data_IF_650438745198
#
_entry.id   IF_650438745198
#
_cell.length_a   1.000
_cell.length_b   1.000
_cell.length_c   1.000
_cell.angle_alpha   90.00
_cell.angle_beta   90.00
_cell.angle_gamma   90.00
#
_symmetry.space_group_name_H-M   'P 1'
#
loop_
_entity.id
_entity.type
_entity.pdbx_description
1 polymer ?
#
# COMPACT_ATOMS: atom_id res chain seq x y z
N UNK A 1 -35.18 6.05 -5.55
CA UNK A 1 -34.11 6.24 -6.93
C UNK A 1 -34.65 7.13 -8.05
N UNK A 2 -34.13 7.32 -9.07
CA UNK A 2 -34.40 8.68 -10.06
C UNK A 2 -35.23 7.81 -11.02
N UNK A 3 -36.41 8.09 -11.28
CA UNK A 3 -37.19 6.66 -12.33
C UNK A 3 -36.30 6.36 -13.81
N UNK A 4 -35.43 7.00 -13.87
CA UNK A 4 -34.44 6.83 -15.17
C UNK A 4 -33.11 6.56 -15.60
N UNK A 5 -33.17 6.02 -13.93
CA UNK A 5 -31.75 4.64 -13.23
C UNK A 5 -31.75 3.59 -14.10
N UNK A 6 -30.97 2.80 -14.86
CA UNK A 6 -30.85 1.59 -15.36
C UNK A 6 -30.47 0.56 -14.12
N UNK A 7 -31.13 -0.56 -13.29
CA UNK A 7 -30.83 -1.64 -12.24
C UNK A 7 -29.85 -2.49 -12.77
N UNK A 8 -28.79 -2.94 -12.19
CA UNK A 8 -28.37 -4.10 -12.00
C UNK A 8 -27.96 -5.05 -11.01
N UNK A 9 -28.58 -5.88 -10.56
CA UNK A 9 -27.06 -7.04 -9.83
C UNK A 9 -26.41 -6.84 -10.57
N UNK A 10 -24.92 -6.69 -9.41
CA UNK A 10 -23.44 -6.36 -9.62
C UNK A 10 -22.98 -6.89 -10.06
N UNK A 11 -22.11 -6.66 -11.34
CA UNK A 11 -21.81 -7.31 -12.78
C UNK A 11 -20.98 -8.66 -12.44
N UNK A 12 -20.19 -8.57 -10.84
CA UNK A 12 -19.16 -9.72 -10.74
C UNK A 12 -19.79 -10.78 -10.14
N UNK A 13 -21.09 -10.98 -9.59
CA UNK A 13 -22.03 -11.70 -9.73
C UNK A 13 -22.61 -12.56 -11.02
N UNK A 14 -22.38 -13.65 -11.26
CA UNK A 14 -23.34 -15.05 -11.97
C UNK A 14 -23.96 -15.32 -11.60
N UNK A 15 -25.50 -14.71 -12.10
CA UNK A 15 -26.59 -15.06 -11.97
C UNK A 15 -27.47 -16.35 -12.38
N UNK A 16 -27.74 -17.43 -11.39
CA UNK A 16 -28.54 -18.60 -12.14
C UNK A 16 -29.64 -18.86 -11.14
N UNK A 17 -30.97 -19.32 -12.16
CA UNK A 17 -32.02 -19.24 -11.50
C UNK A 17 -32.65 -20.91 -11.85
N UNK A 18 -32.68 -20.66 -11.13
CA UNK A 18 -33.84 -22.23 -10.53
C UNK A 18 -34.73 -22.15 -9.97
N UNK A 19 -35.86 -22.17 -11.22
CA UNK A 19 -37.46 -22.23 -11.04
C UNK A 19 -37.71 -23.49 -9.96
N UNK A 20 -38.69 -22.96 -9.13
CA UNK A 20 -39.37 -21.80 -8.86
C UNK A 20 -39.21 -20.89 -7.81
N UNK A 21 -38.24 -21.30 -7.69
CA UNK A 21 -38.16 -20.64 -5.83
C UNK A 21 -36.24 -20.28 -5.55
N UNK A 22 -35.21 -20.44 -6.73
CA UNK A 22 -33.72 -20.35 -6.51
C UNK A 22 -33.45 -19.17 -7.05
N UNK A 23 -32.66 -18.51 -6.63
CA UNK A 23 -31.81 -17.80 -7.26
C UNK A 23 -30.24 -17.67 -6.64
N UNK A 24 -29.30 -17.74 -7.54
CA UNK A 24 -28.06 -17.95 -7.04
C UNK A 24 -27.21 -16.84 -7.41
N UNK A 25 -26.47 -15.95 -6.90
CA UNK A 25 -25.59 -14.92 -7.17
C UNK A 25 -23.96 -15.73 -6.76
N UNK A 26 -23.16 -15.86 -8.00
CA UNK A 26 -22.19 -16.86 -7.94
C UNK A 26 -20.90 -15.81 -7.79
N UNK A 27 -19.95 -15.52 -7.11
CA UNK A 27 -18.86 -14.76 -7.62
C UNK A 27 -17.61 -15.30 -6.83
N UNK A 28 -16.14 -14.79 -7.29
CA UNK A 28 -14.91 -15.56 -7.10
C UNK A 28 -14.90 -15.13 -5.17
N UNK A 29 -14.91 -14.67 -4.45
CA UNK A 29 -14.96 -14.27 -3.16
C UNK A 29 -16.23 -14.49 -2.13
N UNK A 30 -17.53 -14.84 -3.04
CA UNK A 30 -18.07 -15.70 -2.08
C UNK A 30 -19.55 -15.65 -2.94
N UNK A 31 -20.52 -16.58 -2.68
CA UNK A 31 -22.14 -17.05 -3.39
C UNK A 31 -23.05 -16.59 -2.19
N UNK A 32 -24.18 -16.32 -2.93
CA UNK A 32 -25.06 -16.12 -2.30
C UNK A 32 -26.41 -16.95 -2.95
N UNK A 33 -27.52 -17.31 -2.05
CA UNK A 33 -28.84 -17.89 -2.32
C UNK A 33 -29.66 -17.04 -2.08
N UNK A 34 -30.73 -16.63 -2.59
CA UNK A 34 -32.38 -15.67 -2.75
C UNK A 34 -33.03 -17.03 -2.96
N UNK A 35 -34.17 -16.98 -1.88
CA UNK A 35 -35.30 -18.14 -2.18
C UNK A 35 -36.59 -17.24 -1.96
N UNK A 36 -37.35 -17.35 -3.05
CA UNK A 36 -38.61 -16.75 -3.22
C UNK A 36 -38.94 -16.76 -4.39
N UNK A 37 -40.66 -17.11 -5.20
CA UNK A 37 -40.86 -16.99 -6.49
C UNK A 37 -40.44 -15.44 -7.66
N UNK A 38 -40.68 -14.88 -6.36
CA UNK A 38 -40.85 -13.46 -6.62
C UNK A 38 -39.00 -12.90 -7.45
N UNK A 39 -38.21 -13.51 -6.66
CA UNK A 39 -36.85 -13.27 -6.89
C UNK A 39 -36.45 -14.22 -8.39
N UNK A 40 -36.50 -14.96 -8.81
CA UNK A 40 -36.67 -15.86 -9.85
C UNK A 40 -37.49 -14.63 -11.28
N UNK A 41 -38.55 -13.93 -10.81
CA UNK A 41 -39.32 -13.04 -11.96
C UNK A 41 -38.55 -11.51 -11.48
N UNK A 42 -37.80 -11.27 -10.70
CA UNK A 42 -37.20 -10.01 -10.77
C UNK A 42 -36.11 -9.39 -11.21
N UNK A 43 -35.42 -10.41 -10.38
CA UNK A 43 -33.45 -10.84 -11.27
C UNK A 43 -33.29 -10.89 -12.33
N UNK A 44 -34.02 -11.47 -13.53
CA UNK A 44 -33.82 -11.28 -14.49
C UNK A 44 -33.71 -10.03 -15.26
N UNK A 45 -34.66 -9.51 -15.01
CA UNK A 45 -34.96 -7.87 -15.55
C UNK A 45 -33.78 -7.03 -14.54
N UNK A 46 -32.90 -7.40 -14.00
CA UNK A 46 -32.12 -6.84 -13.13
C UNK A 46 -30.68 -6.74 -14.11
N UNK A 47 -30.57 -6.46 -15.30
CA UNK A 47 -29.40 -6.73 -16.08
C UNK A 47 -28.60 -5.45 -16.72
N UNK A 48 -29.31 -4.27 -16.21
CA UNK A 48 -28.72 -3.17 -16.48
C UNK A 48 -29.37 -2.60 -17.93
N UNK A 49 -30.57 -2.74 -18.08
CA UNK A 49 -31.51 -2.66 -19.57
C UNK A 49 -32.79 -2.14 -19.18
N UNK A 50 -33.06 -2.37 -18.04
CA UNK A 50 -34.49 -1.66 -17.61
C UNK A 50 -34.46 -0.69 -16.65
N UNK A 51 -35.34 0.73 -16.76
CA UNK A 51 -35.49 1.32 -15.77
C UNK A 51 -36.32 0.21 -14.52
N UNK A 52 -36.85 1.06 -13.24
CA UNK A 52 -37.26 0.65 -12.07
C UNK A 52 -38.82 0.69 -12.59
N UNK A 53 -39.52 1.60 -13.46
CA UNK A 53 -40.49 1.98 -14.35
C UNK A 53 -40.85 0.60 -15.49
N UNK A 54 -40.19 0.38 -16.14
CA UNK A 54 -39.94 -0.19 -17.09
C UNK A 54 -40.05 -1.81 -16.67
N UNK A 55 -39.02 -2.26 -15.74
CA UNK A 55 -39.50 -3.48 -14.48
C UNK A 55 -40.81 -3.42 -14.02
N UNK A 56 -41.43 -2.56 -13.47
CA UNK A 56 -42.70 -2.63 -12.84
C UNK A 56 -43.73 -2.68 -13.92
N UNK A 57 -44.02 -2.06 -15.06
CA UNK A 57 -44.52 -1.96 -16.35
C UNK A 57 -44.64 -3.82 -16.88
N UNK A 58 -43.09 -4.54 -17.03
CA UNK A 58 -43.56 -5.73 -17.58
C UNK A 58 -43.88 -7.13 -16.48
N UNK A 59 -43.75 -7.04 -15.03
CA UNK A 59 -44.57 -7.64 -14.23
C UNK A 59 -45.92 -7.05 -13.50
N UNK A 60 -46.37 -6.00 -14.13
CA UNK A 60 -47.84 -5.56 -13.69
C UNK A 60 -48.74 -6.00 -13.74
N UNK A 61 -48.49 -7.81 -14.26
CA UNK A 61 -50.25 -8.82 -14.56
C UNK A 61 -49.57 -9.09 -13.72
N UNK A 62 -48.73 -9.88 -13.12
CA UNK A 62 -47.89 -10.68 -12.21
C UNK A 62 -47.58 -10.55 -10.98
N UNK A 63 -46.77 -9.24 -10.91
CA UNK A 63 -46.39 -9.10 -9.17
C UNK A 63 -46.73 -7.24 -9.23
N UNK A 64 -47.73 -7.22 -7.63
CA UNK A 64 -47.93 -5.98 -7.20
C UNK A 64 -46.42 -5.04 -7.34
N UNK A 65 -46.86 -3.94 -7.42
CA UNK A 65 -45.49 -2.49 -7.48
C UNK A 65 -45.10 -3.01 -5.90
N UNK A 66 -45.61 -3.27 -5.42
CA UNK A 66 -45.30 -2.67 -3.73
C UNK A 66 -44.11 -4.46 -3.15
N UNK A 67 -44.25 -5.46 -4.33
CA UNK A 67 -43.66 -6.43 -3.71
C UNK A 67 -42.43 -6.18 -4.23
N UNK A 68 -42.28 -5.57 -5.75
CA UNK A 68 -40.98 -5.49 -6.74
C UNK A 68 -40.08 -4.48 -6.00
N UNK A 69 -41.08 -3.16 -5.10
CA UNK A 69 -40.04 -2.60 -4.21
C UNK A 69 -39.45 -3.01 -3.20
N UNK A 70 -40.18 -4.20 -2.45
CA UNK A 70 -39.87 -4.36 -1.54
C UNK A 70 -38.96 -5.83 -1.67
N UNK A 71 -38.77 -6.16 -3.07
CA UNK A 71 -37.50 -6.80 -3.62
C UNK A 71 -36.19 -6.37 -3.77
N UNK A 72 -35.91 -5.18 -4.36
CA UNK A 72 -35.42 -3.89 -4.80
C UNK A 72 -34.74 -3.08 -3.58
N UNK A 73 -35.74 -3.14 -2.77
CA UNK A 73 -34.78 -2.81 -1.35
C UNK A 73 -34.29 -4.10 -0.37
N UNK A 74 -35.14 -4.90 -0.59
CA UNK A 74 -34.00 -6.16 0.08
C UNK A 74 -32.46 -6.36 -0.65
N UNK A 75 -32.82 -6.78 -1.79
CA UNK A 75 -31.31 -6.91 -2.46
C UNK A 75 -30.33 -5.10 -2.54
N UNK A 76 -30.89 -4.43 -2.36
CA UNK A 76 -30.29 -2.99 -1.65
C UNK A 76 -29.13 -2.75 -0.65
N UNK A 77 -30.15 -3.53 0.55
CA UNK A 77 -30.08 -3.41 1.56
C UNK A 77 -28.89 -4.76 1.89
N UNK A 78 -28.49 -5.85 0.95
CA UNK A 78 -27.50 -6.64 0.65
C UNK A 78 -26.61 -6.14 -0.22
N UNK A 79 -26.69 -5.55 -0.71
CA UNK A 79 -25.54 -4.91 -1.63
C UNK A 79 -25.32 -5.28 -2.77
N UNK A 80 -26.59 -6.03 -3.20
CA UNK A 80 -26.62 -6.85 -4.41
C UNK A 80 -26.61 -6.23 -5.78
N UNK A 81 -27.27 -4.90 -5.84
CA UNK A 81 -27.80 -3.79 -6.35
C UNK A 81 -26.77 -3.13 -6.68
N UNK A 82 -26.65 -2.39 -7.85
CA UNK A 82 -25.67 -1.25 -8.30
C UNK A 82 -26.63 -0.85 -9.66
N UNK A 83 -26.26 0.32 -9.65
CA UNK A 83 -26.51 1.18 -11.29
C UNK A 83 -25.82 0.52 -12.02
N UNK A 84 -26.26 0.61 -13.96
CA UNK A 84 -25.80 0.62 -15.00
C UNK A 84 -24.97 1.62 -15.66
N UNK A 85 -23.78 1.57 -15.85
CA UNK A 85 -22.87 2.78 -17.10
C UNK A 85 -22.50 2.30 -17.77
N UNK A 86 -22.76 2.97 -19.42
CA UNK A 86 -22.19 3.05 -20.42
C UNK A 86 -20.76 2.96 -20.95
N UNK A 87 -20.20 3.87 -19.29
CA UNK A 87 -18.37 4.19 -19.50
C UNK A 87 -18.20 3.18 -19.35
N UNK A 88 -18.23 1.96 -18.86
CA UNK A 88 -17.10 1.14 -17.95
C UNK A 88 -17.75 -0.07 -18.89
N UNK A 89 -16.96 -1.36 -19.50
CA UNK A 89 -17.14 -2.37 -20.18
C UNK A 89 -17.79 -3.74 -19.00
N UNK A 90 -18.41 -4.31 -19.24
CA UNK A 90 -18.94 -5.04 -18.05
C UNK A 90 -17.78 -5.87 -16.98
N UNK A 91 -16.51 -6.41 -17.62
CA UNK A 91 -15.71 -6.59 -16.75
C UNK A 91 -14.92 -5.65 -15.88
N UNK A 92 -15.09 -4.63 -16.60
CA UNK A 92 -14.22 -3.33 -15.76
C UNK A 92 -15.33 -2.95 -14.58
N UNK A 93 -16.78 -2.90 -15.09
CA UNK A 93 -17.64 -2.91 -13.70
C UNK A 93 -17.93 -3.71 -12.59
N UNK A 94 -17.71 -5.16 -13.23
CA UNK A 94 -17.38 -6.62 -11.84
C UNK A 94 -15.91 -5.95 -10.90
N UNK A 95 -15.19 -5.64 -11.61
CA UNK A 95 -13.95 -5.20 -11.12
C UNK A 95 -14.11 -4.37 -9.97
N UNK A 96 -14.88 -3.45 -10.69
CA UNK A 96 -15.50 -2.23 -9.35
C UNK A 96 -16.32 -2.49 -8.26
N UNK A 97 -16.97 -3.67 -8.58
CA UNK A 97 -18.42 -3.82 -7.90
C UNK A 97 -18.12 -4.84 -6.53
N UNK A 98 -16.91 -5.76 -6.88
CA UNK A 98 -16.34 -6.88 -6.39
C UNK A 98 -15.59 -5.53 -4.46
N UNK A 99 -15.00 -5.13 -5.66
CA UNK A 99 -14.56 -3.62 -4.53
C UNK A 99 -15.17 -2.89 -3.83
N UNK A 100 -16.93 -3.14 -3.78
CA UNK A 100 -17.68 -2.23 -3.03
C UNK A 100 -17.96 -0.94 -3.63
N UNK A 101 -17.35 -0.51 -5.05
CA UNK A 101 -17.78 0.67 -5.67
C UNK A 101 -18.05 0.78 -7.01
N UNK A 102 -19.34 1.73 -6.73
CA UNK A 102 -20.56 1.90 -8.03
C UNK A 102 -19.74 1.94 -9.12
N UNK A 103 -19.84 1.15 -10.74
CA UNK A 103 -19.28 1.58 -11.56
C UNK A 103 -19.61 3.04 -11.97
N UNK A 104 -20.52 3.57 -11.74
CA UNK A 104 -20.65 5.37 -12.00
C UNK A 104 -19.62 6.05 -11.29
N UNK A 105 -19.35 6.05 -10.27
CA UNK A 105 -18.11 6.58 -9.30
C UNK A 105 -17.14 6.19 -9.82
N UNK A 106 -16.54 4.63 -10.10
CA UNK A 106 -15.47 4.62 -11.11
C UNK A 106 -15.22 5.21 -12.28
N UNK A 107 -15.71 4.92 -12.96
CA UNK A 107 -15.99 5.56 -14.48
C UNK A 107 -15.54 7.32 -14.63
N UNK A 108 -16.25 7.90 -13.34
CA UNK A 108 -16.05 9.32 -12.93
C UNK A 108 -14.43 9.47 -12.54
N UNK A 109 -13.92 8.63 -11.77
CA UNK A 109 -12.82 8.45 -11.21
C UNK A 109 -11.79 8.17 -12.45
N UNK A 110 -11.69 7.45 -12.62
CA UNK A 110 -11.09 6.90 -13.94
C UNK A 110 -10.57 7.85 -15.43
N UNK A 111 -11.88 9.23 -15.23
CA UNK A 111 -11.63 10.42 -16.22
C UNK A 111 -9.91 11.27 -15.44
N UNK A 112 -9.81 10.87 -14.49
CA UNK A 112 -8.68 12.07 -13.91
C UNK A 112 -7.15 11.33 -14.15
N UNK A 113 -6.74 12.47 -14.93
CA UNK A 113 -5.41 12.70 -15.48
C UNK A 113 -4.41 12.68 -14.32
N UNK A 114 -3.29 11.76 -15.25
CA UNK A 114 -1.97 11.31 -13.90
C UNK A 114 -0.78 12.14 -15.07
N UNK A 115 0.29 12.32 -14.29
CA UNK A 115 1.95 12.33 -14.95
C UNK A 115 2.55 11.67 -14.33
N UNK A 116 3.67 11.29 -15.43
CA UNK A 116 4.76 10.29 -15.70
C UNK A 116 5.81 10.83 -15.30
N UNK A 117 6.71 10.82 -14.63
CA UNK A 117 7.75 11.18 -14.62
C UNK A 117 9.41 10.04 -14.45
N UNK A 118 10.00 10.25 -14.98
CA UNK A 118 11.42 8.86 -14.27
C UNK A 118 12.80 9.61 -14.31
N UNK A 119 13.57 8.83 -13.10
CA UNK A 119 14.21 8.98 -12.81
C UNK A 119 15.58 7.89 -12.40
N UNK A 120 16.41 8.70 -12.42
CA UNK A 120 17.91 7.28 -12.97
C UNK A 120 17.70 6.74 -14.24
N UNK A 121 19.12 6.09 -14.93
CA UNK A 121 19.07 5.78 -16.12
C UNK A 121 18.11 4.23 -17.12
N UNK A 122 18.20 3.62 -16.20
CA UNK A 122 17.58 2.39 -16.80
C UNK A 122 16.30 2.42 -16.62
N UNK A 123 15.39 3.53 -16.61
CA UNK A 123 13.80 3.70 -17.33
C UNK A 123 14.14 4.21 -18.74
N UNK A 124 13.88 2.85 -19.67
CA UNK A 124 13.70 3.88 -20.66
C UNK A 124 12.45 4.34 -21.17
N UNK A 125 12.27 5.15 -22.29
CA UNK A 125 11.35 5.44 -22.85
C UNK A 125 9.72 4.72 -23.22
N UNK A 126 10.48 3.04 -23.55
CA UNK A 126 9.60 2.01 -23.97
C UNK A 126 8.95 1.67 -23.08
N UNK A 127 9.56 1.65 -21.29
CA UNK A 127 8.94 1.54 -20.15
C UNK A 127 7.90 2.79 -19.97
N UNK A 128 8.08 3.64 -20.32
CA UNK A 128 7.03 4.79 -19.77
C UNK A 128 5.92 4.75 -20.93
N UNK A 129 5.91 4.19 -22.13
CA UNK A 129 4.94 4.28 -22.68
C UNK A 129 4.21 3.28 -22.60
N UNK A 130 4.92 1.68 -21.91
CA UNK A 130 4.18 0.65 -21.82
C UNK A 130 3.20 0.87 -20.40
N UNK A 131 3.82 1.66 -19.34
CA UNK A 131 2.63 1.99 -18.20
C UNK A 131 1.67 3.35 -18.66
N UNK A 132 2.18 4.30 -20.16
CA UNK A 132 0.86 5.11 -20.31
C UNK A 132 -0.08 4.25 -21.26
N UNK A 133 0.19 3.41 -21.75
CA UNK A 133 -0.66 2.41 -22.63
C UNK A 133 -1.75 1.67 -21.73
N UNK A 134 -1.11 1.12 -20.92
CA UNK A 134 -1.99 0.40 -19.68
C UNK A 134 -2.85 1.41 -18.86
N UNK A 135 -2.32 2.70 -18.54
CA UNK A 135 -3.65 3.49 -17.99
C UNK A 135 -4.54 3.75 -18.86
N UNK A 136 -4.40 4.43 -20.50
CA UNK A 136 -5.34 4.82 -20.93
C UNK A 136 -6.21 4.00 -22.01
N UNK A 137 -5.76 2.45 -21.65
CA UNK A 137 -6.25 1.18 -21.66
C UNK A 137 -7.69 0.96 -20.79
N UNK A 138 -7.35 1.73 -19.41
CA UNK A 138 -8.46 1.75 -18.07
C UNK A 138 -8.94 3.06 -18.79
N UNK A 139 -8.38 3.83 -19.65
CA UNK A 139 -9.88 4.91 -19.50
C UNK A 139 -8.69 6.30 -18.52
N UNK A 140 -7.88 6.17 -18.00
CA UNK A 140 -6.94 7.34 -16.90
C UNK A 140 -6.08 8.17 -18.26
N UNK A 141 -6.05 9.22 -18.28
CA UNK A 141 -5.62 10.42 -19.38
C UNK A 141 -3.96 10.36 -18.49
N UNK A 142 -3.09 10.40 -19.19
CA UNK A 142 -1.96 10.53 -19.43
C UNK A 142 -0.93 12.05 -19.99
N UNK A 143 -1.05 12.75 -18.98
CA UNK A 143 -0.82 14.12 -19.47
C UNK A 143 0.91 14.16 -19.41
N UNK A 144 1.76 15.20 -20.63
CA UNK A 144 2.49 15.49 -20.40
C UNK A 144 3.03 16.12 -19.44
N UNK A 145 4.42 16.37 -19.03
CA UNK A 145 4.53 17.30 -17.65
C UNK A 145 5.36 18.79 -18.28
N UNK A 146 5.03 19.13 -19.42
CA UNK A 146 5.09 20.77 -19.87
C UNK A 146 3.99 21.01 -20.10
N UNK A 147 2.62 20.06 -20.32
CA UNK A 147 1.43 20.41 -20.80
C UNK A 147 0.64 22.09 -19.20
N UNK A 148 1.22 22.07 -18.52
CA UNK A 148 1.58 23.36 -17.53
C UNK A 148 0.29 23.45 -16.89
N UNK A 149 -0.67 23.81 -17.08
CA UNK A 149 -2.10 23.90 -16.58
C UNK A 149 -2.75 23.60 -15.79
N UNK A 150 -3.61 22.22 -15.66
CA UNK A 150 -4.13 21.29 -15.30
C UNK A 150 -4.22 20.32 -13.73
N UNK A 151 -4.51 20.62 -12.99
CA UNK A 151 -3.22 19.77 -11.65
C UNK A 151 -3.72 18.04 -12.08
N UNK A 152 -2.85 17.45 -12.43
CA UNK A 152 -2.90 16.00 -12.20
C UNK A 152 -3.37 15.88 -10.75
N UNK A 153 -4.37 14.38 -10.81
CA UNK A 153 -4.69 14.00 -9.34
C UNK A 153 -3.76 13.19 -8.60
N UNK A 154 -2.35 12.69 -9.65
CA UNK A 154 -1.26 11.75 -8.73
C UNK A 154 -0.12 12.37 -9.98
N UNK A 155 1.03 12.65 -9.36
CA UNK A 155 2.69 12.12 -10.16
C UNK A 155 3.15 11.16 -10.17
N UNK A 156 3.40 10.23 -10.75
CA UNK A 156 3.63 8.46 -10.95
C UNK A 156 5.46 8.88 -11.40
N UNK A 157 6.82 8.33 -10.30
CA UNK A 157 7.27 8.67 -10.18
C UNK A 157 8.32 7.43 -10.49
N UNK A 158 8.66 6.75 -11.70
CA UNK A 158 9.14 5.52 -12.03
C UNK A 158 10.44 5.77 -11.86
N UNK A 159 11.49 4.66 -11.10
CA UNK A 159 13.20 4.88 -10.90
C UNK A 159 13.60 3.26 -11.15
N UNK A 160 14.85 3.41 -10.69
CA UNK A 160 15.71 2.27 -10.98
C UNK A 160 15.97 1.88 -9.48
N UNK A 161 16.31 3.22 -8.84
CA UNK A 161 16.17 3.08 -7.29
C UNK A 161 15.56 4.46 -6.62
N UNK A 162 15.25 3.98 -5.16
CA UNK A 162 14.56 4.46 -4.65
C UNK A 162 15.46 6.01 -3.71
N UNK A 163 16.98 5.48 -3.88
CA UNK A 163 17.79 6.56 -3.58
C UNK A 163 18.51 7.65 -4.45
N UNK A 164 18.09 7.67 -5.45
CA UNK A 164 18.43 8.29 -6.73
C UNK A 164 18.18 10.18 -6.33
N UNK A 165 19.21 10.61 -6.54
CA UNK A 165 19.45 12.18 -6.15
C UNK A 165 18.44 12.85 -6.33
N UNK A 166 18.14 12.70 -7.02
CA UNK A 166 16.90 13.81 -8.24
C UNK A 166 15.11 13.43 -7.27
N UNK A 167 15.05 12.42 -6.86
CA UNK A 167 13.48 12.49 -5.46
C UNK A 167 14.09 13.86 -5.04
N UNK A 168 14.73 14.20 -4.23
CA UNK A 168 14.92 15.29 -3.53
C UNK A 168 14.27 16.86 -3.81
N UNK A 169 14.58 16.90 -5.40
CA UNK A 169 14.02 17.92 -5.62
C UNK A 169 12.39 17.42 -6.04
N UNK A 170 11.76 16.35 -6.49
CA UNK A 170 10.50 15.99 -6.42
C UNK A 170 9.79 16.08 -4.92
N UNK A 171 10.60 15.09 -4.02
CA UNK A 171 9.84 15.77 -2.99
C UNK A 171 10.00 16.82 -1.98
N UNK A 172 10.65 17.99 -2.15
CA UNK A 172 10.43 19.30 -2.14
C UNK A 172 9.66 19.91 -2.98
N UNK A 173 9.19 19.90 -4.54
CA UNK A 173 8.02 20.23 -4.83
C UNK A 173 7.34 19.93 -4.92
N UNK A 174 6.87 18.54 -4.55
CA UNK A 174 5.25 17.85 -3.87
C UNK A 174 5.39 18.49 -2.41
N UNK A 175 6.38 18.81 -1.48
CA UNK A 175 6.07 19.43 -0.29
C UNK A 175 5.16 20.94 -0.03
N UNK A 176 6.33 21.54 -1.29
CA UNK A 176 5.65 22.94 -1.43
C UNK A 176 4.08 23.31 -2.11
N UNK A 177 3.97 22.15 -3.01
CA UNK A 177 2.58 22.33 -3.57
C UNK A 177 1.39 21.73 -3.24
N UNK A 178 1.49 20.77 -2.21
CA UNK A 178 1.29 19.84 -1.49
C UNK A 178 0.87 18.62 -2.50
N UNK A 179 0.89 17.99 -3.63
CA UNK A 179 0.82 17.58 -4.61
C UNK A 179 1.33 15.98 -4.18
N UNK A 180 0.34 15.04 -4.39
CA UNK A 180 0.29 13.73 -3.89
C UNK A 180 0.90 13.13 -5.32
N UNK A 181 1.90 12.06 -4.96
CA UNK A 181 2.77 11.69 -5.76
C UNK A 181 2.92 10.29 -5.40
N UNK A 182 3.60 9.07 -6.34
CA UNK A 182 3.57 7.79 -6.31
C UNK A 182 5.20 7.18 -6.37
N UNK A 183 5.61 6.37 -5.84
CA UNK A 183 7.04 6.43 -6.22
C UNK A 183 6.94 4.49 -6.90
N UNK A 184 7.64 4.35 -7.99
CA UNK A 184 7.51 3.26 -8.39
C UNK A 184 9.03 2.81 -9.17
N UNK A 185 9.36 1.22 -8.33
CA UNK A 185 10.61 0.76 -9.25
C UNK A 185 9.93 -0.68 -9.66
N UNK A 186 10.09 -0.61 -11.38
CA UNK A 186 9.08 -1.86 -12.02
C UNK A 186 10.54 -2.86 -12.46
N UNK A 187 12.05 -1.89 -12.59
CA UNK A 187 13.51 -3.31 -12.91
C UNK A 187 13.33 -4.00 -11.51
N UNK A 188 14.43 -4.83 -12.04
CA UNK A 188 15.06 -6.02 -10.98
C UNK A 188 14.24 -6.87 -11.08
N UNK A 189 14.51 -7.91 -10.01
CA UNK A 189 14.03 -9.09 -9.62
C UNK A 189 12.94 -9.32 -8.67
N UNK A 190 13.15 -8.04 -7.99
CA UNK A 190 12.10 -7.23 -7.15
C UNK A 190 11.43 -5.85 -7.33
N UNK A 191 9.74 -6.25 -7.39
CA UNK A 191 9.45 -5.34 -7.68
C UNK A 191 9.18 -4.01 -6.59
N UNK A 192 9.11 -2.78 -6.66
CA UNK A 192 8.39 -1.90 -5.57
C UNK A 192 7.87 -1.27 -6.09
N UNK A 193 6.52 -0.96 -5.65
CA UNK A 193 5.47 -0.21 -5.48
C UNK A 193 4.86 0.84 -4.40
N UNK A 194 4.68 2.16 -4.58
CA UNK A 194 4.78 2.90 -3.43
C UNK A 194 6.07 3.45 -3.14
N UNK A 195 6.11 4.19 -1.95
CA UNK A 195 4.77 4.45 -1.41
C UNK A 195 3.53 5.67 -1.86
N UNK A 196 2.78 5.89 -2.04
CA UNK A 196 2.04 7.20 -2.47
C UNK A 196 2.27 7.76 -1.03
N UNK A 197 2.65 9.06 -1.76
CA UNK A 197 2.96 10.04 -0.44
C UNK A 197 2.30 11.22 -0.55
N UNK A 198 1.31 11.34 0.54
CA UNK A 198 0.69 12.55 0.86
C UNK A 198 1.10 13.28 1.50
N UNK A 199 0.85 14.64 1.33
CA UNK A 199 1.60 15.74 2.05
C UNK A 199 0.89 15.16 2.89
N UNK A 200 1.74 16.32 4.41
CA UNK A 200 1.51 16.21 5.61
C UNK A 200 0.60 14.93 6.40
N UNK A 201 -0.29 13.98 5.80
CA UNK A 201 -0.33 12.26 6.26
C UNK A 201 0.12 11.89 6.05
N UNK A 202 1.07 11.48 5.16
CA UNK A 202 1.98 10.16 5.46
C UNK A 202 3.54 10.93 5.28
N UNK A 203 4.65 9.66 5.60
CA UNK A 203 5.81 10.63 5.79
C UNK A 203 6.68 10.38 4.26
N UNK A 204 7.16 11.88 4.45
CA UNK A 204 7.70 12.05 3.06
C UNK A 204 8.89 11.32 2.58
N UNK A 205 9.68 11.13 1.12
CA UNK A 205 10.01 10.82 0.62
C UNK A 205 11.80 11.00 1.14
N UNK A 206 12.17 11.67 2.13
CA UNK A 206 13.14 12.03 3.00
C UNK A 206 13.32 10.95 4.37
N UNK A 207 11.67 10.39 4.82
CA UNK A 207 11.53 9.67 5.62
C UNK A 207 11.95 8.42 5.56
N UNK A 208 11.09 8.24 3.92
CA UNK A 208 11.48 6.70 3.97
C UNK A 208 13.21 6.69 3.48
N UNK A 209 13.98 7.47 2.60
CA UNK A 209 15.58 7.37 2.04
C UNK A 209 16.56 7.18 3.56
N UNK A 210 15.88 8.13 4.51
CA UNK A 210 16.97 7.83 5.70
C UNK A 210 17.18 6.47 6.42
N UNK A 211 15.61 5.59 6.59
CA UNK A 211 15.52 4.07 6.29
C UNK A 211 16.28 3.69 5.73
N UNK A 212 16.05 3.44 4.28
CA UNK A 212 17.17 2.59 3.15
C UNK A 212 18.14 3.12 3.12
N UNK A 213 18.85 4.28 3.79
CA UNK A 213 20.10 4.30 3.79
C UNK A 213 21.12 3.61 5.17
N UNK A 214 20.14 3.34 5.97
CA UNK A 214 20.21 3.13 7.24
C UNK A 214 20.22 1.37 6.95
N UNK A 215 19.15 0.77 6.38
CA UNK A 215 19.21 -0.58 6.25
C UNK A 215 19.57 -0.84 5.09
N UNK A 216 20.56 -0.55 4.07
CA UNK A 216 21.45 -0.91 3.61
C UNK A 216 22.98 -0.49 3.88
N UNK A 217 23.14 -1.25 4.68
CA UNK A 217 24.41 -1.28 5.58
C UNK A 217 25.77 -1.03 4.27
N UNK A 218 25.59 -2.08 3.64
CA UNK A 218 26.93 -2.31 2.62
C UNK A 218 26.64 -1.70 1.80
N UNK A 219 25.50 -1.21 1.06
CA UNK A 219 25.89 -0.27 -0.03
C UNK A 219 26.00 1.08 0.09
N UNK A 220 25.50 1.54 1.57
CA UNK A 220 26.14 2.54 1.94
C UNK A 220 27.54 2.68 2.70
N UNK A 221 28.27 1.28 3.42
CA UNK A 221 29.37 1.76 3.17
C UNK A 221 30.26 1.85 2.09
N UNK A 222 30.16 1.27 1.17
CA UNK A 222 30.71 1.32 -0.37
C UNK A 222 30.58 2.75 -0.88
N UNK A 223 29.53 3.25 -0.95
CA UNK A 223 29.56 4.78 -1.37
C UNK A 223 30.45 5.53 -0.49
N UNK A 224 30.23 5.74 0.72
CA UNK A 224 31.29 6.19 1.43
C UNK A 224 32.52 6.49 1.09
N UNK A 225 33.29 4.82 0.91
CA UNK A 225 34.16 4.49 0.62
C UNK A 225 35.00 5.31 -0.54
N UNK A 226 33.74 5.55 -1.56
CA UNK A 226 33.87 5.88 -3.08
C UNK A 226 33.73 7.60 -3.11
N UNK A 227 33.46 7.83 -2.15
CA UNK A 227 33.65 9.04 -1.93
C UNK A 227 34.45 10.04 -1.31
N UNK A 228 35.26 9.20 -0.46
CA UNK A 228 36.37 9.56 0.80
C UNK A 228 37.78 9.15 -0.34
N UNK A 229 37.62 8.39 -1.53
CA UNK A 229 38.33 7.82 -2.50
C UNK A 229 38.74 9.44 -3.43
N UNK A 230 37.58 9.43 -3.94
CA UNK A 230 37.31 11.08 -5.01
C UNK A 230 38.38 12.19 -4.39
N UNK A 231 37.56 12.29 -2.94
CA UNK A 231 38.52 13.49 -2.28
C UNK A 231 39.26 13.41 -2.12
N UNK A 232 40.38 12.05 -2.01
CA UNK A 232 42.02 12.14 -1.56
C UNK A 232 42.65 11.76 -3.03
N UNK A 233 41.41 11.88 -3.86
CA UNK A 233 42.10 11.88 -5.39
C UNK A 233 42.01 13.74 -6.05
N UNK A 234 41.53 14.02 -5.18
CA UNK A 234 41.18 15.57 -5.49
C UNK A 234 40.05 16.11 -6.57
N UNK A 235 39.22 14.77 -6.89
CA UNK A 235 38.17 14.92 -7.68
C UNK A 235 36.86 15.61 -7.18
N UNK A 236 36.51 16.18 -7.61
CA UNK A 236 35.20 17.13 -7.17
C UNK A 236 34.10 17.02 -7.97
N UNK A 237 33.25 15.34 -8.33
CA UNK A 237 32.29 15.02 -8.98
C UNK A 237 31.56 14.40 -8.30
N UNK A 238 29.98 14.83 -8.78
CA UNK A 238 28.80 14.43 -8.12
C UNK A 238 29.20 13.18 -7.49
N UNK A 239 28.93 12.47 -6.54
CA UNK A 239 29.18 11.03 -6.03
C UNK A 239 27.93 10.39 -6.23
N UNK A 240 27.30 9.37 -6.49
CA UNK A 240 26.35 8.76 -6.91
C UNK A 240 25.43 8.39 -5.64
N UNK A 241 24.41 8.36 -5.44
CA UNK A 241 23.30 8.51 -4.05
C UNK A 241 23.06 6.69 -4.09
N UNK A 242 23.50 6.17 -5.63
CA UNK A 242 22.93 5.08 -4.98
C UNK A 242 23.69 3.64 -5.85
N UNK A 243 23.95 2.51 -5.84
CA UNK A 243 24.86 1.77 -7.01
C UNK A 243 23.50 0.78 -7.29
N UNK A 244 23.67 0.27 -9.08
CA UNK A 244 22.81 -0.32 -9.73
C UNK A 244 22.79 -1.99 -9.82
N UNK A 245 22.05 -2.43 -8.63
CA UNK A 245 21.86 -3.03 -8.02
C UNK A 245 20.47 -3.82 -9.10
N UNK A 246 19.35 -3.27 -9.08
CA UNK A 246 18.58 -3.75 -10.10
C UNK A 246 18.79 -4.55 -11.43
N UNK A 247 19.88 -5.37 -11.70
CA UNK A 247 19.72 -5.70 -12.64
C UNK A 247 19.22 -7.28 -13.32
N UNK A 248 18.42 -7.90 -12.69
CA UNK A 248 18.18 -8.83 -13.50
C UNK A 248 16.51 -8.51 -13.60
N UNK A 249 16.29 -8.89 -14.64
CA UNK A 249 14.86 -8.15 -15.53
C UNK A 249 14.77 -8.96 -16.61
N UNK A 250 13.28 -9.92 -16.66
CA UNK A 250 12.82 -10.18 -17.74
C UNK A 250 11.60 -9.03 -18.41
N UNK A 251 11.65 -8.84 -19.63
CA UNK A 251 10.80 -8.52 -20.56
C UNK A 251 9.34 -8.74 -19.83
N UNK A 252 9.04 -9.74 -19.41
CA UNK A 252 7.75 -10.68 -19.02
C UNK A 252 7.80 -9.93 -17.45
N UNK A 253 8.36 -10.11 -16.59
CA UNK A 253 9.13 -9.29 -14.80
C UNK A 253 8.67 -7.94 -14.86
N UNK A 254 9.10 -7.11 -16.17
CA UNK A 254 9.00 -5.77 -16.11
C UNK A 254 7.70 -5.27 -16.50
N UNK A 255 7.10 -6.19 -17.41
CA UNK A 255 4.98 -6.00 -17.88
C UNK A 255 4.31 -6.11 -16.20
N UNK A 256 4.37 -7.02 -15.84
CA UNK A 256 4.06 -7.75 -14.55
C UNK A 256 4.18 -6.33 -13.24
N UNK A 257 5.47 -5.76 -13.28
CA UNK A 257 5.79 -4.52 -12.20
C UNK A 257 4.62 -3.13 -13.27
N UNK A 258 4.52 -3.63 -14.12
CA UNK A 258 4.00 -1.91 -14.89
C UNK A 258 2.26 -2.27 -14.32
N UNK A 259 1.65 -3.16 -14.68
CA UNK A 259 0.48 -3.35 -14.81
C UNK A 259 -0.02 -3.83 -13.46
N UNK A 260 0.48 -4.02 -12.37
CA UNK A 260 0.52 -3.84 -10.82
C UNK A 260 0.37 -2.61 -10.63
N UNK A 261 1.46 -1.89 -11.05
CA UNK A 261 1.34 -0.39 -10.41
C UNK A 261 0.01 0.05 -11.60
N UNK A 262 -0.05 -0.08 -13.01
CA UNK A 262 -1.57 0.52 -13.36
C UNK A 262 -2.60 0.30 -12.55
N UNK A 263 -2.75 -0.72 -11.90
CA UNK A 263 -4.31 -1.29 -10.80
C UNK A 263 -3.99 -0.71 -9.76
N UNK A 264 -2.84 -0.51 -8.81
CA UNK A 264 -3.19 -0.39 -7.54
C UNK A 264 -3.36 1.59 -8.11
N UNK A 265 -2.32 2.21 -9.34
CA UNK A 265 -2.61 3.92 -9.50
C UNK A 265 -4.14 3.99 -9.59
N UNK A 266 -4.99 2.83 -10.70
CA UNK A 266 -6.44 3.11 -11.11
C UNK A 266 -7.30 2.97 -9.46
N UNK A 267 -6.56 2.15 -8.62
CA UNK A 267 -7.66 1.75 -7.34
C UNK A 267 -7.48 2.95 -6.50
N UNK A 268 -6.15 3.83 -6.32
CA UNK A 268 -5.88 5.12 -5.85
C UNK A 268 -6.53 6.35 -5.98
N UNK A 269 -7.33 6.60 -7.59
CA UNK A 269 -7.63 7.77 -8.00
C UNK A 269 -9.23 7.12 -8.33
N UNK A 270 -9.52 6.14 -8.03
CA UNK A 270 -11.05 5.88 -8.04
C UNK A 270 -11.45 6.17 -6.62
N UNK A 271 -10.61 5.71 -5.56
CA UNK A 271 -10.44 5.87 -4.48
C UNK A 271 -10.91 7.40 -3.86
N UNK A 272 -10.67 8.36 -4.45
CA UNK A 272 -10.36 9.97 -4.26
C UNK A 272 -11.97 10.51 -4.38
N UNK A 273 -12.90 10.02 -5.45
CA UNK A 273 -14.10 10.05 -5.78
C UNK A 273 -15.19 9.47 -4.43
N UNK A 274 -14.56 8.66 -3.92
CA UNK A 274 -15.46 7.95 -3.43
C UNK A 274 -15.85 8.63 -2.08
N UNK A 275 -16.93 9.60 -2.06
CA UNK A 275 -17.25 10.36 -0.07
C UNK A 275 -17.01 9.26 0.45
N UNK A 276 -16.73 9.98 1.72
CA UNK A 276 -16.39 8.54 3.00
C UNK A 276 -17.90 8.37 3.57
N UNK A 277 -18.81 8.89 3.39
CA UNK A 277 -20.19 8.78 3.93
C UNK A 277 -20.88 7.42 2.48
N UNK A 278 -20.38 7.22 1.76
CA UNK A 278 -20.96 6.13 0.60
C UNK A 278 -20.08 5.09 0.77
N UNK A 279 -18.82 4.90 1.55
CA UNK A 279 -17.93 3.87 1.75
C UNK A 279 -18.12 3.27 2.65
N UNK A 280 -19.02 2.13 2.90
CA UNK A 280 -19.63 0.91 3.49
C UNK A 280 -18.47 0.63 3.89
N UNK A 281 -17.93 -0.24 5.35
CA UNK A 281 -16.64 -1.04 5.82
C UNK A 281 -15.65 -1.45 5.02
N UNK A 282 -16.41 -1.10 3.63
CA UNK A 282 -14.77 -2.12 2.61
C UNK A 282 -14.13 -1.44 1.97
N UNK A 283 -13.24 -0.59 2.56
CA UNK A 283 -12.62 0.15 1.93
C UNK A 283 -10.92 -1.09 1.77
N UNK A 284 -10.55 -1.03 0.46
CA UNK A 284 -9.40 -1.64 0.29
C UNK A 284 -8.62 -1.25 0.48
N UNK A 285 -7.66 -2.03 0.46
CA UNK A 285 -5.89 -0.90 1.01
C UNK A 285 -5.47 -0.45 -0.13
N UNK A 286 -5.02 0.68 0.12
CA UNK A 286 -4.17 1.65 -0.82
C UNK A 286 -2.88 1.64 -0.18
N UNK A 287 -1.66 2.35 -1.34
CA UNK A 287 -0.52 2.52 -1.10
C UNK A 287 0.24 3.69 -0.38
N UNK A 288 -1.16 4.80 0.02
CA UNK A 288 -0.87 5.82 1.29
C UNK A 288 0.53 5.24 2.25
N UNK A 289 1.47 5.34 2.48
CA UNK A 289 2.31 5.51 3.33
C UNK A 289 2.89 4.09 3.38
N UNK A 290 2.91 3.09 2.18
CA UNK A 290 3.09 1.31 2.10
C UNK A 290 3.98 1.44 0.82
N UNK A 291 5.12 0.96 1.06
CA UNK A 291 5.81 0.32 -0.49
C UNK A 291 5.15 -1.35 0.09
N UNK A 292 4.89 -1.94 -1.52
CA UNK A 292 4.86 -3.22 -1.89
C UNK A 292 5.81 -3.30 -2.30
N UNK A 293 6.57 -4.54 -2.04
CA UNK A 293 7.60 -5.07 -2.49
C UNK A 293 7.20 -7.11 -3.03
N UNK A 294 7.61 -7.08 -4.37
CA UNK A 294 7.42 -8.58 -4.85
C UNK A 294 7.91 -9.09 -5.24
N UNK A 295 8.90 -9.91 -4.63
CA UNK A 295 10.07 -10.67 -5.23
C UNK A 295 9.81 -11.82 -6.22
N UNK A 296 9.51 -11.48 -7.90
CA UNK A 296 9.01 -12.36 -8.63
C UNK A 296 10.37 -13.70 -8.59
N UNK A 297 11.37 -13.80 -7.92
CA UNK A 297 11.95 -15.26 -8.37
C UNK A 297 11.52 -15.87 -7.48
N UNK A 298 10.90 -15.69 -6.27
CA UNK A 298 9.96 -16.46 -5.08
C UNK A 298 8.75 -16.53 -4.91
N UNK A 299 8.01 -15.70 -5.46
CA UNK A 299 6.89 -15.33 -5.60
C UNK A 299 6.14 -14.76 -3.94
N UNK A 300 7.12 -14.32 -3.38
CA UNK A 300 6.82 -13.47 -2.19
C UNK A 300 6.40 -12.07 -2.43
N UNK A 301 5.23 -11.57 -1.55
CA UNK A 301 4.82 -10.19 -1.70
C UNK A 301 4.92 -9.88 -0.41
N UNK A 302 5.25 -8.33 0.35
CA UNK A 302 5.30 -8.72 1.25
C UNK A 302 4.98 -6.72 1.51
N UNK A 303 4.42 -6.19 2.66
CA UNK A 303 3.85 -4.82 2.67
C UNK A 303 5.21 -4.15 3.84
N UNK A 304 5.47 -3.05 3.59
CA UNK A 304 6.17 -2.15 4.59
C UNK A 304 5.39 -0.68 4.46
N UNK A 305 5.26 -0.75 6.00
CA UNK A 305 4.78 0.65 6.24
C UNK A 305 5.87 1.76 6.75
N UNK A 306 5.70 3.02 5.78
CA UNK A 306 6.83 4.18 5.82
C UNK A 306 5.95 4.96 7.50
N UNK A 307 6.58 5.29 8.39
CA UNK A 307 6.41 6.22 9.74
C UNK A 307 6.72 7.26 9.43
N UNK A 308 6.48 8.38 9.09
CA UNK A 308 6.66 9.85 9.63
C UNK A 308 7.50 9.95 10.42
N UNK A 309 8.56 10.38 10.14
CA UNK A 309 9.86 10.68 11.44
C UNK A 309 9.68 12.35 11.82
N UNK A 310 9.45 12.06 13.30
CA UNK A 310 9.01 13.37 13.88
C UNK A 310 10.10 14.06 13.73
N UNK A 311 11.47 13.89 13.79
CA UNK A 311 12.76 14.87 13.52
C UNK A 311 13.09 14.76 12.06
N UNK A 312 11.84 14.37 10.79
CA UNK A 312 12.17 14.82 9.74
C UNK A 312 12.81 15.93 9.40
N UNK A 313 14.16 16.45 8.65
CA UNK A 313 14.80 17.89 8.21
C UNK A 313 13.41 17.90 7.08
N UNK A 314 12.84 17.70 6.33
CA UNK A 314 12.06 17.74 5.36
C UNK A 314 10.58 18.01 5.77
N UNK A 315 9.84 17.06 6.59
CA UNK A 315 8.49 16.89 6.67
C UNK A 315 8.29 17.20 8.27
N UNK A 316 9.06 17.21 8.99
CA UNK A 316 9.14 17.07 10.69
C UNK A 316 9.63 18.45 11.03
N UNK A 317 10.10 18.13 12.65
CA UNK A 317 10.38 19.22 12.87
C UNK A 317 12.02 19.02 13.44
N UNK A 318 12.59 19.17 13.21
CA UNK A 318 14.20 18.78 13.49
C UNK A 318 14.68 19.08 15.12
N UNK A 319 14.14 20.23 15.74
CA UNK A 319 14.24 20.79 16.87
C UNK A 319 13.64 20.15 18.35
N UNK A 320 12.36 19.23 17.60
CA UNK A 320 11.58 18.47 18.44
C UNK A 320 12.55 17.88 19.59
N UNK A 321 13.52 17.71 19.78
CA UNK A 321 14.13 16.74 20.78
C UNK A 321 14.60 17.86 21.17
N UNK A 322 15.15 18.78 20.61
CA UNK A 322 16.02 20.16 21.74
C UNK A 322 14.87 20.78 22.92
N UNK A 323 13.72 20.81 22.05
CA UNK A 323 12.48 21.30 22.56
C UNK A 323 11.77 20.68 23.70
N UNK A 324 11.49 19.64 23.48
CA UNK A 324 10.78 18.59 24.37
C UNK A 324 11.81 17.59 25.37
N UNK A 325 13.06 17.70 25.39
CA UNK A 325 14.03 16.95 26.32
C UNK A 325 14.29 17.56 27.80
N UNK A 326 13.58 19.09 27.76
CA UNK A 326 13.65 19.94 29.11
C UNK A 326 12.63 20.14 30.25
N UNK A 327 11.40 19.32 29.71
CA UNK A 327 10.13 19.09 30.14
C UNK A 327 10.07 18.00 31.24
N UNK A 328 9.88 18.14 32.18
CA UNK A 328 9.73 16.90 33.23
C UNK A 328 8.59 15.76 33.02
N UNK A 329 9.22 14.59 32.85
CA UNK A 329 8.35 13.46 32.97
C UNK A 329 7.56 13.70 33.85
N UNK A 330 6.12 13.39 33.87
CA UNK A 330 4.83 13.07 34.98
C UNK A 330 5.36 11.87 35.28
N UNK A 331 5.06 11.37 36.07
CA UNK A 331 5.07 9.74 36.07
C UNK A 331 3.78 9.68 37.22
N UNK A 332 2.67 8.94 35.89
CA UNK A 332 1.37 8.29 36.28
C UNK A 332 1.07 7.21 36.98
N UNK A 333 0.53 6.70 37.72
CA UNK A 333 -0.12 5.90 38.43
C UNK A 333 -1.01 4.49 37.45
N UNK A 334 -0.20 3.56 37.00
CA UNK A 334 -0.99 2.28 36.53
C UNK A 334 -0.75 0.86 37.03
N UNK A 335 -1.82 0.52 36.52
CA UNK A 335 -2.30 -0.86 37.18
C UNK A 335 -1.21 -2.05 36.27
N UNK A 336 -0.51 -2.75 37.11
CA UNK A 336 0.12 -3.82 37.25
C UNK A 336 -0.97 -4.95 36.32
N UNK A 337 -0.84 -5.15 34.66
CA UNK A 337 -1.50 -6.45 34.27
C UNK A 337 -1.03 -7.17 33.89
N UNK A 338 0.16 -7.09 33.87
CA UNK A 338 1.55 -8.50 33.87
C UNK A 338 2.75 -8.75 34.76
N UNK A 339 2.41 -9.62 35.75
CA UNK A 339 3.37 -9.88 36.78
C UNK A 339 4.06 -10.73 36.71
N UNK A 340 4.14 -11.98 35.74
CA UNK A 340 5.07 -13.15 35.77
C UNK A 340 6.51 -12.61 34.89
N UNK A 341 7.41 -13.53 35.25
CA UNK A 341 8.55 -13.27 34.87
C UNK A 341 9.42 -11.87 35.01
N UNK A 342 9.67 -11.87 36.05
CA UNK A 342 11.02 -10.65 36.94
C UNK A 342 10.25 -9.19 36.37
N UNK A 343 9.13 -8.52 36.21
CA UNK A 343 8.63 -7.62 36.10
C UNK A 343 7.09 -7.17 35.88
N UNK A 344 6.75 -5.68 36.25
CA UNK A 344 5.52 -5.29 36.41
C UNK A 344 5.35 -4.69 35.22
N UNK A 345 4.77 -4.86 34.36
CA UNK A 345 3.97 -4.32 32.92
C UNK A 345 2.55 -3.99 32.57
N UNK A 346 2.20 -3.06 32.16
CA UNK A 346 1.21 -2.67 31.78
C UNK A 346 0.57 -3.15 30.27
N UNK A 347 1.61 -4.28 29.93
CA UNK A 347 1.06 -5.03 28.60
C UNK A 347 1.78 -6.38 28.13
N UNK A 348 1.59 -7.41 27.66
CA UNK A 348 1.93 -8.41 27.35
C UNK A 348 2.95 -8.39 26.54
N UNK A 349 4.09 -9.21 26.17
CA UNK A 349 4.95 -9.45 25.20
C UNK A 349 4.07 -9.70 23.78
N UNK A 350 3.07 -10.50 24.11
CA UNK A 350 2.23 -10.54 22.32
C UNK A 350 1.89 -8.83 22.35
N UNK A 351 1.21 -8.66 22.55
CA UNK A 351 0.28 -7.11 22.65
C UNK A 351 1.72 -6.13 22.09
N UNK A 352 2.80 -6.28 23.09
CA UNK A 352 4.10 -5.43 22.45
C UNK A 352 4.35 -5.70 20.87
N UNK A 353 4.60 -6.81 20.59
CA UNK A 353 5.09 -7.32 19.66
C UNK A 353 4.05 -7.17 18.42
N UNK A 354 2.64 -7.27 18.80
CA UNK A 354 1.90 -7.51 17.51
C UNK A 354 1.24 -5.88 17.65
N UNK A 355 1.40 -4.80 18.60
CA UNK A 355 1.53 -3.02 18.29
C UNK A 355 2.57 -2.71 17.76
N UNK A 356 3.62 -3.22 17.94
CA UNK A 356 4.73 -2.16 16.86
C UNK A 356 5.41 -3.37 15.74
N UNK A 357 4.93 -4.30 15.35
CA UNK A 357 5.21 -5.05 14.38
C UNK A 357 4.93 -4.58 13.06
N UNK A 358 4.82 -3.81 12.50
CA UNK A 358 5.10 -2.67 11.55
C UNK A 358 6.35 -1.91 11.60
N UNK A 359 7.15 -1.85 13.02
CA UNK A 359 8.31 -1.27 12.99
C UNK A 359 9.53 -2.62 12.70
N UNK A 360 9.13 -4.03 11.94
CA UNK A 360 9.91 -4.93 11.15
C UNK A 360 9.79 -4.83 9.95
N UNK A 361 10.76 -4.57 9.15
CA UNK A 361 10.39 -4.18 8.00
C UNK A 361 12.38 -4.07 7.83
N UNK A 362 13.09 -4.96 6.66
CA UNK A 362 14.42 -4.65 5.98
C UNK A 362 14.25 -3.46 5.26
N UNK A 363 13.30 -2.48 4.73
CA UNK A 363 12.64 -1.53 3.93
C UNK A 363 12.91 -0.24 5.20
N UNK A 364 11.28 -0.36 6.05
CA UNK A 364 11.33 0.93 5.81
C UNK A 364 11.54 0.75 7.58
N UNK A 365 11.67 -0.04 8.69
CA UNK A 365 11.86 -0.68 9.31
C UNK A 365 12.78 -0.25 10.43
N UNK A 366 12.61 0.08 11.62
CA UNK A 366 13.77 0.35 13.03
C UNK A 366 14.21 -0.76 12.86
N UNK A 367 13.46 -2.36 12.63
CA UNK A 367 14.06 -3.34 12.95
C UNK A 367 13.82 -3.78 11.63
N UNK A 368 15.50 -4.24 11.28
CA UNK A 368 15.66 -4.85 10.05
C UNK A 368 14.65 -6.45 9.46
N UNK A 369 15.22 -7.23 10.98
CA UNK A 369 14.59 -8.45 11.04
C UNK A 369 14.90 -8.85 12.43
N UNK A 370 13.06 -9.71 12.66
CA UNK A 370 13.04 -10.32 13.74
C UNK A 370 13.34 -12.14 13.93
N UNK A 371 14.20 -12.91 14.08
CA UNK A 371 14.40 -13.87 13.62
C UNK A 371 14.54 -15.10 14.73
N UNK A 372 14.04 -16.18 15.34
CA UNK A 372 14.50 -17.22 16.32
C UNK A 372 15.78 -17.89 15.40
N UNK A 373 16.68 -17.51 16.42
CA UNK A 373 18.12 -18.69 16.40
C UNK A 373 17.58 -19.72 17.24
N UNK A 374 17.18 -20.23 18.18
CA UNK A 374 17.21 -21.45 19.15
C UNK A 374 16.18 -22.67 18.07
N UNK A 375 16.86 -23.53 18.49
CA UNK A 375 15.61 -24.58 17.85
C UNK A 375 14.52 -24.35 18.09
N UNK A 376 13.19 -24.89 16.80
CA UNK A 376 11.87 -24.65 17.54
C UNK A 376 11.76 -26.04 18.46
N UNK A 377 12.60 -27.00 18.24
CA UNK A 377 12.02 -28.38 19.31
C UNK A 377 12.54 -28.19 20.39
N UNK A 378 13.62 -26.90 20.82
CA UNK A 378 14.07 -26.55 22.23
C UNK A 378 12.65 -26.02 22.86
N UNK A 379 12.32 -26.15 23.96
CA UNK A 379 11.05 -26.12 24.86
C UNK A 379 11.45 -25.14 26.26
N UNK A 380 12.64 -25.14 26.33
CA UNK A 380 13.34 -24.76 27.44
C UNK A 380 14.03 -23.46 27.48
N UNK A 381 14.14 -22.91 26.35
CA UNK A 381 14.86 -21.34 26.01
C UNK A 381 14.39 -20.89 24.45
N UNK A 382 14.02 -20.18 24.95
CA UNK A 382 13.29 -19.05 23.21
C UNK A 382 14.63 -18.17 23.26
N UNK A 383 15.16 -17.75 22.19
CA UNK A 383 16.42 -17.02 21.59
C UNK A 383 16.10 -16.57 20.49
N UNK A 384 15.82 -15.05 19.76
CA UNK A 384 15.67 -14.09 18.98
C UNK A 384 16.71 -13.50 18.78
N UNK A 385 17.10 -13.03 17.47
CA UNK A 385 18.02 -12.10 16.79
C UNK A 385 17.42 -10.95 16.31
N UNK A 386 17.53 -10.15 16.79
CA UNK A 386 16.66 -8.37 15.86
C UNK A 386 18.14 -7.49 15.41
N UNK A 387 17.86 -7.15 14.09
CA UNK A 387 18.98 -6.71 13.14
C UNK A 387 17.92 -4.98 13.38
N UNK A 388 19.10 -4.37 13.39
CA UNK A 388 18.78 -2.72 13.87
C UNK A 388 20.25 -1.88 12.54
N UNK A 389 20.03 -1.14 12.62
CA UNK A 389 21.36 -0.22 12.06
C UNK A 389 21.84 0.77 12.76
N UNK A 390 22.81 0.93 12.97
CA UNK A 390 23.93 1.63 13.42
C UNK A 390 24.62 2.78 12.78
N UNK A 391 24.06 2.36 11.30
CA UNK A 391 25.02 3.65 10.23
C UNK A 391 26.23 2.71 9.62
N UNK A 392 26.87 3.68 8.43
CA UNK A 392 27.39 2.89 7.29
C UNK A 392 28.89 3.45 8.02
N UNK A 393 29.91 2.43 8.26
CA UNK A 393 31.08 2.70 8.10
C UNK A 393 31.91 2.54 7.08
N UNK A 394 32.76 3.25 6.57
CA UNK A 394 33.81 3.71 6.14
C UNK A 394 35.23 2.67 5.58
N UNK A 395 35.62 1.46 6.64
CA UNK A 395 36.26 0.33 6.38
C UNK A 395 35.74 -0.55 6.72
N UNK A 396 36.08 -1.84 5.24
CA UNK A 396 35.76 -3.02 5.60
C UNK A 396 35.50 -3.63 6.89
N UNK A 397 36.40 -3.37 8.00
CA UNK A 397 36.94 -4.27 9.54
C UNK A 397 35.48 -3.47 10.41
N UNK A 398 35.05 -2.04 10.09
CA UNK A 398 33.92 -1.45 10.58
C UNK A 398 32.57 -2.01 9.78
N UNK A 399 32.28 -1.85 8.71
CA UNK A 399 31.17 -2.77 8.37
C UNK A 399 31.00 -4.17 8.80
N UNK A 400 32.29 -5.24 8.89
CA UNK A 400 31.84 -6.26 9.46
C UNK A 400 31.48 -6.15 10.98
N UNK A 401 31.97 -5.27 11.75
CA UNK A 401 31.50 -5.30 13.16
C UNK A 401 30.05 -4.88 13.15
N UNK A 402 29.89 -3.85 12.64
CA UNK A 402 28.05 -3.65 12.56
C UNK A 402 27.27 -4.81 11.75
N UNK A 403 27.61 -5.64 10.88
CA UNK A 403 26.86 -6.08 10.06
C UNK A 403 26.57 -7.50 11.31
N UNK A 404 27.61 -7.53 12.33
CA UNK A 404 27.74 -8.89 13.56
C UNK A 404 27.04 -8.27 14.66
N UNK A 405 26.63 -6.70 14.88
CA UNK A 405 25.97 -6.33 16.07
C UNK A 405 24.85 -6.05 15.90
N UNK A 406 24.16 -7.41 16.37
CA UNK A 406 22.30 -7.46 16.43
C UNK A 406 22.45 -7.97 17.94
N UNK A 407 20.71 -6.89 17.92
CA UNK A 407 20.54 -7.32 19.91
C UNK A 407 19.91 -8.41 19.79
N UNK A 408 19.81 -9.36 20.78
CA UNK A 408 19.14 -10.65 21.00
C UNK A 408 18.14 -10.57 22.29
N UNK A 409 17.29 -11.13 22.41
CA UNK A 409 16.27 -11.53 23.06
C UNK A 409 16.21 -13.06 23.60
N UNK A 410 16.12 -13.25 24.85
CA UNK A 410 16.17 -14.33 25.31
C UNK A 410 14.56 -13.97 26.59
N UNK A 411 14.21 -15.56 26.54
CA UNK A 411 12.68 -16.16 27.51
C UNK A 411 12.42 -17.06 27.58
N UNK A 412 12.07 -17.43 29.07
CA UNK A 412 10.97 -18.32 28.90
C UNK A 412 9.88 -19.26 27.79
N UNK A 413 9.69 -17.93 27.39
CA UNK A 413 8.22 -18.13 26.24
C UNK A 413 8.79 -17.60 24.98
N UNK A 414 8.07 -18.07 23.76
CA UNK A 414 8.63 -17.25 22.34
C UNK A 414 8.36 -15.91 22.37
N UNK A 415 6.89 -15.87 22.63
CA UNK A 415 6.36 -14.54 22.86
C UNK A 415 7.37 -13.09 23.54
N UNK A 416 7.83 -13.95 25.08
CA UNK A 416 8.82 -13.06 25.98
C UNK A 416 9.90 -12.70 25.09
N UNK A 417 10.62 -13.87 24.57
CA UNK A 417 12.04 -13.74 24.06
C UNK A 417 11.56 -12.50 22.69
N UNK A 418 10.49 -12.40 22.05
CA UNK A 418 10.26 -12.37 20.92
C UNK A 418 10.24 -10.42 20.86
N UNK A 419 9.61 -10.11 22.09
CA UNK A 419 9.58 -9.03 22.65
C UNK A 419 10.50 -8.19 23.52
N UNK A 420 11.27 -9.17 23.80
CA UNK A 420 12.96 -8.83 24.22
C UNK A 420 13.61 -8.27 23.44
N UNK A 421 13.97 -8.75 22.40
CA UNK A 421 14.97 -8.72 21.46
C UNK A 421 14.50 -7.73 20.39
N UNK A 422 13.23 -7.76 20.15
CA UNK A 422 12.51 -6.41 19.25
C UNK A 422 12.77 -5.57 20.33
N UNK A 423 12.27 -4.94 21.62
CA UNK A 423 12.56 -3.65 22.19
C UNK A 423 14.13 -3.42 22.57
N UNK A 424 14.80 -4.45 23.14
CA UNK A 424 16.38 -4.04 22.35
C UNK A 424 17.10 -3.56 21.36
N UNK A 425 16.42 -3.65 20.10
CA UNK A 425 16.53 -3.50 19.02
C UNK A 425 15.98 -1.85 18.56
N UNK A 426 14.93 -1.62 19.32
CA UNK A 426 14.48 -0.06 19.57
C UNK A 426 14.89 0.60 20.03
N UNK A 427 15.62 0.58 21.28
CA UNK A 427 16.01 1.13 22.33
C UNK A 427 17.67 1.53 21.57
N UNK A 428 18.39 0.36 21.41
CA UNK A 428 19.81 0.50 20.57
C UNK A 428 19.37 1.32 19.39
N UNK A 429 18.47 1.72 18.40
CA UNK A 429 18.27 2.42 17.80
C UNK A 429 18.01 3.90 17.96
N UNK A 430 17.50 3.95 19.45
CA UNK A 430 17.18 5.35 20.18
C UNK A 430 17.78 6.38 20.88
N UNK A 431 19.08 5.43 21.10
CA UNK A 431 19.76 5.81 21.63
C UNK A 431 21.30 6.51 20.72
#
# INVERSE_FOLDING_TARGET
MQSTTLLQIKPHFHVEVIEPRQVYLLGEQGNHALTGQLYCQIVPLLNGQHTLEQIVEKLDREVPPEYIDYVLNRLAEKGYLTEATPDLSPEVAAFWTELGIAPTVAAQGLKQSVILTTVGENISEVTVAALATALRDMGIPVQNPMDGDSPAALNIVLTDDYLQSELVAINQQALERQQTWLLVKPVGSVLWLGPVFVPQETGCWSCLAHRLRGNREVESSVLKQKQAQQERNGQHGPVASCLPTARATLPSTLQTGLQFAATEIAKWIVKQHVNAAALGTALFPTLDGKVITFNQTILDLKSHILIKRPQCPTCGDPEILQQGGFEPLKLESRRKHFTHDGGHRATTPEQTVQKYQHLISPITGVVTELVRITDPANPLVHTYRAGHSFGSSTTLRGLRNTLKNKSSGKGKTDSQSRASGFCEAVERYSG
#
